data_IF_085073196791
#
_entry.id   IF_085073196791
#
_cell.length_a   1.000
_cell.length_b   1.000
_cell.length_c   1.000
_cell.angle_alpha   90.00
_cell.angle_beta   90.00
_cell.angle_gamma   90.00
#
_symmetry.space_group_name_H-M   'P 1'
#
loop_
_entity.id
_entity.type
_entity.pdbx_description
1 polymer ?
#
# COMPACT_ATOMS: atom_id res chain seq x y z
N UNK A 1 -8.35 -11.92 14.22
CA UNK A 1 -8.35 -12.69 14.13
C UNK A 1 -8.05 -13.98 13.25
N UNK A 2 -8.40 -15.03 13.62
CA UNK A 2 -8.48 -16.48 12.38
C UNK A 2 -9.56 -17.23 12.28
N UNK A 3 -10.25 -17.68 11.23
CA UNK A 3 -11.04 -18.33 10.57
C UNK A 3 -10.25 -19.80 10.98
N UNK A 4 -10.70 -20.66 11.92
CA UNK A 4 -10.35 -22.21 12.59
C UNK A 4 -11.55 -23.12 12.13
N UNK A 5 -12.51 -23.08 11.59
CA UNK A 5 -13.51 -23.95 11.10
C UNK A 5 -14.77 -23.25 10.68
N UNK A 6 -15.74 -24.26 9.67
CA UNK A 6 -16.70 -24.12 9.94
C UNK A 6 -17.98 -24.95 9.79
N UNK A 7 -19.41 -24.51 9.54
CA UNK A 7 -20.33 -25.78 9.56
C UNK A 7 -21.23 -24.61 8.45
N UNK A 8 -21.58 -25.73 7.47
CA UNK A 8 -22.38 -24.85 6.54
C UNK A 8 -23.99 -24.58 7.10
N UNK A 9 -24.20 -25.26 8.49
CA UNK A 9 -25.77 -25.88 8.92
C UNK A 9 -25.93 -24.85 10.20
N UNK A 10 -24.64 -24.39 10.61
CA UNK A 10 -24.61 -23.01 12.22
C UNK A 10 -26.14 -22.73 12.63
N UNK A 11 -26.19 -22.16 11.66
CA UNK A 11 -27.18 -21.15 11.75
C UNK A 11 -28.94 -21.22 10.90
N UNK A 12 -28.63 -22.77 11.12
CA UNK A 12 -30.02 -23.43 10.20
C UNK A 12 -29.96 -23.98 8.90
N UNK A 13 -30.49 -22.49 7.60
CA UNK A 13 -29.98 -23.06 6.49
C UNK A 13 -28.91 -22.27 5.95
N UNK A 14 -28.33 -21.52 7.25
CA UNK A 14 -26.86 -20.34 6.88
C UNK A 14 -25.89 -21.06 7.66
N UNK A 15 -25.09 -21.11 6.79
CA UNK A 15 -23.58 -21.27 7.53
C UNK A 15 -22.71 -20.53 8.18
N UNK A 16 -21.99 -20.83 8.94
CA UNK A 16 -20.22 -19.97 9.82
C UNK A 16 -19.82 -20.64 9.89
N UNK A 17 -18.28 -19.22 9.75
CA UNK A 17 -17.44 -19.60 10.79
C UNK A 17 -16.93 -19.67 12.03
N UNK A 18 -16.30 -20.65 12.66
CA UNK A 18 -15.50 -20.69 13.59
C UNK A 18 -14.46 -19.39 14.12
N UNK A 19 -14.53 -18.45 14.69
CA UNK A 19 -13.29 -17.48 14.96
C UNK A 19 -12.57 -17.78 16.20
N UNK A 20 -11.47 -17.41 15.82
CA UNK A 20 -10.31 -17.66 17.43
C UNK A 20 -9.91 -15.76 17.11
N UNK A 21 -10.30 -15.51 17.99
CA UNK A 21 -9.79 -14.08 18.55
C UNK A 21 -8.10 -13.98 19.50
N UNK A 22 -7.89 -12.59 19.01
CA UNK A 22 -6.51 -12.45 20.06
C UNK A 22 -6.71 -11.74 21.64
N UNK A 23 -8.18 -12.00 21.86
CA UNK A 23 -8.23 -10.75 23.42
C UNK A 23 -8.43 -11.81 24.26
N UNK A 24 -7.88 -13.38 24.18
CA UNK A 24 -7.69 -14.28 25.39
C UNK A 24 -9.14 -15.65 25.41
N UNK A 25 -8.83 -15.87 26.32
CA UNK A 25 -9.86 -17.00 26.76
C UNK A 25 -11.10 -16.92 27.45
N UNK A 26 -11.04 -15.23 28.25
CA UNK A 26 -11.69 -14.77 28.90
C UNK A 26 -12.85 -13.77 27.74
N UNK A 27 -12.60 -14.10 26.33
CA UNK A 27 -13.72 -13.51 25.38
C UNK A 27 -14.69 -14.49 25.06
N UNK A 28 -15.93 -14.21 24.74
CA UNK A 28 -17.04 -15.46 24.79
C UNK A 28 -16.55 -17.09 25.16
N UNK A 29 -16.54 -17.69 24.24
CA UNK A 29 -16.36 -19.21 24.72
C UNK A 29 -14.56 -19.58 24.51
N UNK A 30 -13.80 -19.26 25.21
CA UNK A 30 -12.69 -19.52 25.45
C UNK A 30 -12.18 -18.70 24.20
N UNK A 31 -12.12 -17.71 24.01
CA UNK A 31 -11.59 -17.13 22.44
C UNK A 31 -12.04 -17.07 21.30
N UNK A 32 -13.54 -18.01 21.29
CA UNK A 32 -13.71 -18.61 19.87
C UNK A 32 -15.50 -18.10 20.07
N UNK A 33 -15.67 -17.62 18.91
CA UNK A 33 -17.33 -17.43 18.63
C UNK A 33 -17.40 -18.02 16.83
N UNK A 34 -19.08 -17.72 16.76
CA UNK A 34 -19.41 -18.09 15.74
C UNK A 34 -20.22 -16.91 15.26
N UNK A 35 -19.79 -16.53 13.29
CA UNK A 35 -20.14 -15.55 12.76
C UNK A 35 -20.71 -16.26 11.35
N UNK A 36 -21.71 -15.62 11.36
CA UNK A 36 -22.55 -16.04 9.51
C UNK A 36 -21.58 -15.82 8.67
N UNK A 37 -21.97 -16.58 7.45
CA UNK A 37 -21.44 -16.56 6.31
C UNK A 37 -21.50 -15.13 5.91
N UNK A 38 -22.80 -14.37 5.76
CA UNK A 38 -23.72 -13.32 5.77
C UNK A 38 -22.58 -12.34 6.42
N UNK A 39 -22.52 -12.36 7.93
CA UNK A 39 -22.40 -11.42 8.54
C UNK A 39 -20.58 -11.40 8.39
N UNK A 40 -20.19 -12.19 8.16
CA UNK A 40 -18.59 -12.46 7.60
C UNK A 40 -18.39 -12.14 6.51
N UNK A 41 -19.31 -12.21 5.01
CA UNK A 41 -18.72 -11.44 3.65
C UNK A 41 -18.90 -9.17 4.51
N UNK A 42 -19.89 -9.41 4.98
CA UNK A 42 -20.43 -7.89 5.15
C UNK A 42 -19.30 -7.31 5.48
N UNK A 43 -19.00 -7.67 7.09
CA UNK A 43 -17.95 -7.03 8.00
C UNK A 43 -16.56 -7.01 8.18
N UNK A 44 -16.08 -8.57 7.16
CA UNK A 44 -14.99 -8.87 6.65
C UNK A 44 -14.26 -7.80 5.70
N UNK A 45 -13.53 -6.75 6.06
CA UNK A 45 -12.66 -5.93 5.36
C UNK A 45 -11.69 -7.06 4.28
N UNK A 46 -10.95 -7.54 4.73
CA UNK A 46 -9.42 -8.34 4.22
C UNK A 46 -9.86 -10.07 5.19
N UNK A 47 -9.11 -10.79 3.83
CA UNK A 47 -8.77 -12.38 4.66
C UNK A 47 -7.72 -13.25 3.81
N UNK A 48 -7.14 -13.65 4.56
CA UNK A 48 -6.00 -14.10 4.22
C UNK A 48 -5.84 -15.80 4.46
N UNK A 49 -5.83 -16.37 3.42
CA UNK A 49 -5.70 -18.08 3.48
C UNK A 49 -3.77 -18.20 4.20
N UNK A 50 -3.51 -18.85 5.22
CA UNK A 50 -2.58 -19.58 6.09
C UNK A 50 -2.57 -20.79 5.59
N UNK A 51 -1.40 -21.06 4.77
CA UNK A 51 -0.92 -22.28 4.08
C UNK A 51 0.05 -22.51 5.29
N UNK A 52 0.21 -23.92 5.83
CA UNK A 52 1.16 -24.43 6.46
C UNK A 52 2.69 -24.74 4.78
N UNK A 53 3.34 -23.84 5.06
CA UNK A 53 4.66 -23.91 4.52
C UNK A 53 5.16 -25.89 4.39
N UNK A 54 5.12 -26.24 3.31
CA UNK A 54 5.34 -27.35 3.15
C UNK A 54 7.41 -27.57 2.82
N UNK A 55 7.92 -28.29 2.33
CA UNK A 55 8.93 -28.12 2.04
C UNK A 55 9.04 -27.45 0.52
N UNK A 56 9.28 -26.38 0.40
CA UNK A 56 8.43 -25.04 -0.57
C UNK A 56 9.78 -25.15 -1.53
N UNK A 57 9.69 -25.71 -2.87
CA UNK A 57 10.53 -24.57 -3.70
C UNK A 57 10.29 -23.25 -3.87
N UNK A 58 10.67 -22.78 -3.24
CA UNK A 58 10.82 -21.14 -2.99
C UNK A 58 10.76 -20.43 -4.59
N UNK A 59 9.80 -20.62 -4.78
CA UNK A 59 8.98 -19.77 -6.03
C UNK A 59 8.46 -18.49 -6.04
N UNK A 60 9.50 -17.97 -5.35
CA UNK A 60 9.69 -16.09 -5.66
C UNK A 60 9.68 -15.93 -6.45
N UNK A 61 9.22 -14.86 -7.29
CA UNK A 61 8.84 -14.16 -8.24
C UNK A 61 10.71 -13.79 -8.19
N UNK A 62 11.65 -13.79 -9.69
CA UNK A 62 12.63 -13.16 -9.57
C UNK A 62 12.91 -11.71 -10.26
N UNK A 63 11.47 -11.32 -10.21
CA UNK A 63 11.36 -9.68 -10.51
C UNK A 63 10.02 -9.06 -9.84
N UNK A 64 10.11 -8.20 -9.08
CA UNK A 64 8.74 -7.60 -9.19
C UNK A 64 8.14 -7.05 -10.16
N UNK A 65 6.76 -6.78 -10.18
CA UNK A 65 6.04 -6.27 -11.17
C UNK A 65 4.67 -5.28 -10.49
N UNK A 66 5.08 -4.17 -10.22
CA UNK A 66 4.02 -3.51 -9.70
C UNK A 66 3.64 -2.45 -10.25
N UNK A 67 1.94 -2.03 -10.44
CA UNK A 67 1.30 -0.81 -11.12
C UNK A 67 0.84 -0.17 -10.42
N UNK A 68 1.01 0.97 -10.67
CA UNK A 68 0.40 2.02 -9.86
C UNK A 68 -0.31 3.08 -10.31
N UNK A 69 -1.26 3.24 -9.93
CA UNK A 69 -2.11 4.61 -10.16
C UNK A 69 -2.40 5.82 -9.10
N UNK A 70 -3.04 7.11 -9.26
CA UNK A 70 -3.68 7.25 -8.65
C UNK A 70 -5.13 7.75 -9.24
N UNK A 71 -5.99 6.79 -8.53
CA UNK A 71 -7.46 6.63 -8.85
C UNK A 71 -8.16 7.96 -8.42
N UNK A 72 -9.06 8.52 -9.07
CA UNK A 72 -9.96 10.02 -9.16
C UNK A 72 -11.02 9.01 -7.92
N UNK A 73 -11.60 9.55 -6.65
CA UNK A 73 -12.59 8.89 -6.07
C UNK A 73 -13.86 10.41 -6.13
N UNK A 74 -15.19 9.68 -6.25
CA UNK A 74 -16.37 10.37 -5.81
C UNK A 74 -16.62 10.94 -4.32
N UNK A 75 -17.60 11.98 -4.30
CA UNK A 75 -17.75 12.30 -2.82
C UNK A 75 -17.72 11.46 -1.85
N UNK A 76 -18.57 10.36 -2.04
CA UNK A 76 -18.48 9.29 -0.98
C UNK A 76 -17.12 8.67 -0.59
N UNK A 77 -16.17 9.06 -1.60
CA UNK A 77 -14.84 8.09 -1.48
C UNK A 77 -14.51 6.90 -2.54
N UNK A 78 -15.60 6.89 -3.31
CA UNK A 78 -15.80 5.44 -4.18
C UNK A 78 -15.12 5.77 -5.42
N UNK A 79 -14.26 5.21 -5.77
CA UNK A 79 -13.40 4.94 -7.24
C UNK A 79 -14.08 5.07 -8.67
N UNK A 80 -13.94 6.55 -9.01
CA UNK A 80 -14.63 6.69 -10.18
C UNK A 80 -14.21 5.81 -11.48
N UNK A 81 -12.94 5.01 -11.24
CA UNK A 81 -12.26 4.43 -12.66
C UNK A 81 -11.21 5.31 -13.57
N UNK A 82 -11.32 6.64 -12.95
CA UNK A 82 -10.58 7.38 -14.11
C UNK A 82 -9.25 7.45 -12.95
N UNK A 83 -8.25 7.84 -13.82
CA UNK A 83 -7.22 8.39 -13.10
C UNK A 83 -6.20 9.69 -13.38
N UNK A 84 -5.20 10.18 -12.40
CA UNK A 84 -4.63 11.18 -13.04
C UNK A 84 -3.50 10.84 -13.48
N UNK A 85 -3.50 11.52 -14.94
CA UNK A 85 -2.19 10.73 -15.76
C UNK A 85 -0.63 11.31 -15.11
N UNK A 86 0.02 10.35 -14.42
CA UNK A 86 1.54 10.51 -14.38
C UNK A 86 2.75 10.59 -15.79
N UNK A 87 3.54 11.60 -15.40
CA UNK A 87 5.18 10.94 -16.24
C UNK A 87 6.06 10.96 -16.03
N UNK A 88 7.24 10.01 -16.28
CA UNK A 88 8.07 9.85 -15.34
C UNK A 88 9.40 10.95 -15.95
N UNK A 89 9.64 11.47 -15.13
CA UNK A 89 10.28 13.05 -15.36
C UNK A 89 12.07 12.61 -14.91
N UNK A 90 12.44 11.69 -14.69
CA UNK A 90 13.43 10.76 -14.31
C UNK A 90 13.77 10.65 -12.92
N UNK A 91 15.22 9.41 -12.81
CA UNK A 91 15.13 8.96 -11.49
C UNK A 91 14.38 8.47 -11.52
N UNK A 92 13.42 8.46 -9.79
CA UNK A 92 12.63 7.70 -8.94
C UNK A 92 11.02 8.47 -9.43
N UNK A 93 11.09 9.47 -10.10
CA UNK A 93 10.16 10.56 -10.07
C UNK A 93 9.24 10.24 -11.32
N UNK A 94 7.57 10.49 -10.68
CA UNK A 94 6.94 10.75 -11.35
C UNK A 94 6.02 12.28 -11.13
N UNK A 95 5.43 12.66 -12.54
CA UNK A 95 4.89 14.18 -11.63
C UNK A 95 3.77 13.91 -12.71
N UNK A 96 2.31 14.69 -12.23
CA UNK A 96 1.16 14.50 -12.69
C UNK A 96 1.34 15.47 -14.22
N UNK A 97 1.24 14.79 -15.20
CA UNK A 97 0.97 15.32 -16.46
C UNK A 97 0.36 16.85 -16.96
N UNK A 98 -0.72 17.13 -16.14
CA UNK A 98 -1.09 18.09 -16.22
C UNK A 98 -1.50 18.65 -14.88
N UNK A 99 -1.56 19.88 -14.17
CA UNK A 99 -1.69 20.30 -12.83
C UNK A 99 -3.04 19.86 -12.41
N UNK A 100 -3.73 19.31 -11.28
CA UNK A 100 -4.38 19.46 -11.06
C UNK A 100 -5.56 20.23 -10.03
N UNK A 101 -6.59 20.01 -10.50
CA UNK A 101 -7.49 21.24 -9.03
C UNK A 101 -7.48 20.82 -7.71
N UNK A 102 -6.60 22.18 -7.18
CA UNK A 102 -7.01 21.77 -5.79
C UNK A 102 -8.47 21.39 -4.35
N UNK A 103 -8.76 20.60 -3.85
CA UNK A 103 -9.72 19.88 -3.46
C UNK A 103 -9.89 18.25 -4.38
N UNK A 104 -8.99 18.19 -5.30
CA UNK A 104 -9.31 17.04 -6.12
C UNK A 104 -9.20 15.77 -5.16
N UNK A 105 -9.87 14.80 -5.15
CA UNK A 105 -9.98 13.33 -4.04
C UNK A 105 -9.54 12.37 -5.15
N UNK A 106 -8.45 11.61 -4.46
CA UNK A 106 -8.04 10.44 -5.68
C UNK A 106 -7.98 9.42 -3.86
N UNK A 107 -7.00 8.16 -4.37
CA UNK A 107 -6.66 7.25 -3.98
C UNK A 107 -5.21 6.44 -4.44
N UNK A 108 -4.38 5.93 -3.66
CA UNK A 108 -3.78 5.14 -4.47
C UNK A 108 -3.93 3.94 -4.98
N UNK A 109 -3.82 3.16 -6.23
CA UNK A 109 -4.06 2.05 -6.60
C UNK A 109 -2.98 1.46 -6.88
N UNK A 110 -2.92 0.31 -5.82
CA UNK A 110 -1.50 -0.56 -6.53
C UNK A 110 -2.05 -2.48 -6.88
N UNK A 111 -1.83 -2.55 -8.08
CA UNK A 111 -1.59 -3.86 -8.28
C UNK A 111 -0.03 -4.72 -8.24
N UNK A 112 0.26 -5.40 -7.69
CA UNK A 112 1.55 -6.59 -7.84
C UNK A 112 1.16 -7.76 -7.52
N UNK A 113 2.20 -8.68 -8.62
CA UNK A 113 2.36 -9.70 -9.22
C UNK A 113 3.45 -10.84 -8.06
N UNK A 114 3.40 -10.60 -7.07
CA UNK A 114 4.14 -11.01 -5.95
C UNK A 114 4.01 -10.53 -4.77
N UNK A 115 3.52 -11.03 -3.23
CA UNK A 115 3.51 -10.48 -1.99
C UNK A 115 4.71 -9.42 -1.86
N UNK A 116 4.01 -8.43 -1.08
CA UNK A 116 4.75 -7.36 -1.04
C UNK A 116 4.89 -6.69 0.06
N UNK A 117 5.23 -5.52 1.01
CA UNK A 117 5.40 -4.90 2.17
C UNK A 117 5.05 -2.91 1.18
N UNK A 118 4.18 -2.39 1.03
CA UNK A 118 3.88 -1.27 0.75
C UNK A 118 4.16 -0.15 1.99
N UNK A 119 4.69 0.59 2.38
CA UNK A 119 4.66 2.01 2.70
C UNK A 119 4.87 3.29 1.90
N UNK A 120 4.29 3.86 2.54
CA UNK A 120 4.22 5.86 1.77
C UNK A 120 4.29 6.76 3.17
N UNK A 121 4.93 7.95 2.52
CA UNK A 121 5.76 9.01 2.84
C UNK A 121 4.91 9.68 2.15
N UNK A 122 4.98 11.19 3.12
CA UNK A 122 4.59 12.68 2.55
C UNK A 122 5.39 13.58 2.71
N UNK A 123 5.69 14.77 2.03
CA UNK A 123 6.33 15.54 2.52
C UNK A 123 5.85 17.04 2.61
N UNK A 124 5.67 17.79 3.90
CA UNK A 124 5.34 18.89 4.07
C UNK A 124 5.81 20.11 3.25
N UNK A 125 5.10 20.99 3.15
CA UNK A 125 5.55 22.52 2.66
C UNK A 125 7.06 22.98 3.13
N UNK A 126 7.73 22.74 4.51
CA UNK A 126 8.67 22.99 4.88
C UNK A 126 9.74 21.87 4.29
N UNK A 127 9.67 21.19 3.54
CA UNK A 127 10.17 19.71 3.31
C UNK A 127 10.69 18.82 4.77
N UNK A 128 9.77 18.73 5.83
CA UNK A 128 10.23 17.69 6.44
C UNK A 128 8.84 16.63 5.99
N UNK A 129 9.51 15.39 6.28
CA UNK A 129 8.37 14.31 6.22
C UNK A 129 7.59 13.53 7.00
N UNK A 130 7.16 13.07 6.97
CA UNK A 130 5.40 11.99 7.43
C UNK A 130 4.83 10.97 6.73
N UNK A 131 4.81 10.26 8.34
CA UNK A 131 4.42 8.82 7.32
C UNK A 131 2.83 8.66 6.74
N UNK A 132 2.60 8.38 5.69
CA UNK A 132 1.34 8.67 5.31
C UNK A 132 0.47 7.18 5.49
N UNK A 133 1.63 6.16 5.38
CA UNK A 133 0.56 4.26 5.08
C UNK A 133 1.93 3.57 5.87
N UNK A 134 1.61 2.28 6.80
CA UNK A 134 0.63 2.74 7.64
C UNK A 134 0.63 3.78 8.60
N UNK A 135 -0.22 4.83 8.87
CA UNK A 135 0.06 5.36 9.46
C UNK A 135 -1.12 5.13 11.15
N UNK A 136 -1.60 3.47 11.28
CA UNK A 136 -1.89 3.33 12.19
C UNK A 136 -1.63 1.99 12.84
N UNK A 137 -1.31 1.65 13.81
CA UNK A 137 -1.29 -0.32 13.69
C UNK A 137 -1.86 -0.96 13.38
N UNK A 138 -3.33 -0.67 12.76
CA UNK A 138 -4.35 -1.37 12.61
C UNK A 138 -4.01 -1.19 11.04
N UNK A 139 -3.33 -0.57 10.58
CA UNK A 139 -2.66 -0.51 8.52
C UNK A 139 -1.87 -1.64 8.69
N UNK A 140 -2.03 -2.61 7.88
CA UNK A 140 -0.77 -3.76 7.95
C UNK A 140 -0.37 -3.55 6.54
N UNK A 141 1.21 -2.89 6.00
CA UNK A 141 2.05 -2.96 5.13
C UNK A 141 1.84 -4.20 4.04
N UNK A 142 1.30 -5.07 4.71
CA UNK A 142 1.33 -6.14 3.52
C UNK A 142 0.46 -6.49 2.63
N UNK A 143 0.91 -6.57 1.30
CA UNK A 143 -0.15 -6.72 0.14
C UNK A 143 0.48 -8.61 -0.12
N UNK A 144 -0.62 -8.96 0.00
CA UNK A 144 -0.85 -10.55 -0.77
C UNK A 144 -1.01 -10.36 -1.99
N UNK A 145 -0.87 -11.36 -3.07
CA UNK A 145 -1.39 -11.69 -4.89
C UNK A 145 -2.87 -11.62 -4.41
N UNK A 146 -3.47 -10.34 -4.58
CA UNK A 146 -4.97 -10.62 -4.56
C UNK A 146 -5.70 -9.55 -5.76
N UNK A 147 -4.79 -8.98 -6.27
CA UNK A 147 -5.21 -7.96 -7.50
C UNK A 147 -4.96 -6.72 -7.29
N UNK A 148 -5.85 -6.17 -7.67
CA UNK A 148 -6.08 -4.75 -7.32
C UNK A 148 -6.37 -3.92 -6.01
N UNK A 149 -5.39 -2.79 -5.41
CA UNK A 149 -5.87 -2.59 -3.85
C UNK A 149 -5.96 -0.93 -4.25
N UNK A 150 -6.76 -0.37 -3.58
CA UNK A 150 -6.72 1.06 -3.43
C UNK A 150 -6.83 1.56 -1.67
N UNK A 151 -6.11 2.61 -1.73
CA UNK A 151 -5.75 2.58 -0.52
C UNK A 151 -5.46 4.27 0.03
N UNK A 152 -5.45 4.78 1.15
CA UNK A 152 -5.82 4.08 1.99
C UNK A 152 -7.87 3.62 1.79
N UNK A 153 -7.94 2.50 2.29
CA UNK A 153 -9.77 2.01 1.98
C UNK A 153 -10.23 2.42 3.06
N UNK A 154 -10.06 3.42 4.18
CA UNK A 154 -11.21 4.17 4.87
C UNK A 154 -11.43 5.69 4.55
N UNK A 155 -9.88 5.94 4.56
CA UNK A 155 -10.00 7.24 3.53
C UNK A 155 -9.72 7.73 2.25
N UNK A 156 -9.48 9.00 1.78
CA UNK A 156 -9.35 9.34 0.97
C UNK A 156 -7.82 10.73 0.95
N UNK A 157 -7.45 10.63 -0.08
CA UNK A 157 -6.56 11.69 -0.04
C UNK A 157 -6.75 13.02 -1.01
N UNK A 158 -6.58 14.15 -0.81
CA UNK A 158 -7.40 15.60 -1.32
C UNK A 158 -5.70 16.24 -1.13
N UNK A 159 -5.63 16.81 -3.29
CA UNK A 159 -4.92 17.69 -2.91
C UNK A 159 -5.54 18.82 -2.47
N UNK A 160 -4.81 19.46 -1.22
CA UNK A 160 -4.87 20.48 -0.51
C UNK A 160 -4.63 21.69 -1.21
N UNK A 161 -5.04 23.20 -0.14
CA UNK A 161 -4.72 24.62 -0.80
C UNK A 161 -3.56 24.88 -0.33
N UNK A 162 -2.71 23.95 0.17
CA UNK A 162 -1.32 24.70 0.40
C UNK A 162 -0.40 24.30 -0.06
N UNK A 163 0.31 25.03 -0.97
CA UNK A 163 1.68 25.03 -1.80
C UNK A 163 1.13 24.73 -3.43
N UNK A 164 1.74 24.91 -4.19
CA UNK A 164 1.75 24.19 -5.39
C UNK A 164 2.13 22.55 -5.81
N UNK A 165 2.44 21.66 -5.33
CA UNK A 165 3.19 20.42 -5.56
C UNK A 165 2.89 19.51 -4.35
N UNK A 166 2.34 18.76 -4.02
CA UNK A 166 2.00 17.76 -2.89
C UNK A 166 3.03 16.81 -3.81
N UNK A 167 4.10 16.20 -2.74
CA UNK A 167 4.92 15.05 -3.04
C UNK A 167 4.67 13.94 -2.19
N UNK A 168 5.05 12.95 -2.90
CA UNK A 168 4.27 11.70 -1.69
C UNK A 168 5.87 10.73 -2.22
N UNK A 169 6.10 9.45 -1.58
CA UNK A 169 6.73 8.55 -1.98
C UNK A 169 6.22 7.17 -1.21
N UNK A 170 6.21 6.12 -2.39
CA UNK A 170 5.85 4.95 -2.02
C UNK A 170 6.38 3.99 -2.24
N UNK A 171 7.16 3.38 -1.27
CA UNK A 171 8.21 1.80 -0.89
C UNK A 171 7.91 0.92 -0.94
N UNK A 172 7.81 -0.36 -1.77
CA UNK A 172 7.77 -1.99 -2.16
C UNK A 172 8.87 -2.13 -1.73
N UNK A 173 8.70 -3.43 -0.31
CA UNK A 173 9.79 -4.37 -0.04
C UNK A 173 9.18 -5.43 -0.52
N UNK A 174 9.72 -7.16 -0.49
CA UNK A 174 9.66 -8.45 -0.65
C UNK A 174 9.21 -8.68 1.15
N UNK A 175 9.83 -7.99 1.77
CA UNK A 175 9.79 -8.30 3.39
C UNK A 175 9.81 -6.92 4.00
N UNK A 176 9.07 -7.42 5.56
CA UNK A 176 8.99 -6.57 6.22
C UNK A 176 9.88 -5.38 6.59
N UNK A 177 9.85 -4.16 6.87
CA UNK A 177 11.11 -3.28 7.28
C UNK A 177 10.45 -2.16 8.42
N UNK A 178 11.49 -2.10 9.15
CA UNK A 178 11.60 -1.55 10.01
C UNK A 178 10.97 0.09 9.73
N UNK A 179 9.89 0.19 9.71
CA UNK A 179 9.69 1.65 8.65
C UNK A 179 9.50 3.19 9.58
N UNK A 180 9.32 2.78 11.48
CA UNK A 180 9.56 4.19 11.68
C UNK A 180 10.90 4.29 11.84
N UNK A 181 11.81 3.38 11.68
CA UNK A 181 13.34 3.68 11.81
C UNK A 181 13.73 4.36 10.35
N UNK A 182 12.94 4.31 9.31
CA UNK A 182 13.25 4.87 8.01
C UNK A 182 12.90 6.44 7.82
N UNK A 183 11.01 6.27 9.00
CA UNK A 183 10.43 7.47 9.16
C UNK A 183 11.93 8.86 9.58
N UNK A 184 12.43 7.75 10.48
CA UNK A 184 13.53 8.82 11.85
C UNK A 184 14.90 9.49 10.71
N UNK A 185 15.40 8.54 9.93
CA UNK A 185 16.55 8.75 9.08
C UNK A 185 16.01 9.68 7.87
N UNK A 186 14.81 9.92 7.20
CA UNK A 186 14.71 10.77 6.46
C UNK A 186 14.44 12.17 7.16
N UNK A 187 13.86 11.92 8.11
CA UNK A 187 13.68 13.35 9.11
C UNK A 187 15.33 13.88 9.36
N UNK A 188 15.91 12.80 9.41
CA UNK A 188 17.59 13.51 9.81
C UNK A 188 18.54 13.58 8.42
N UNK A 189 17.53 13.25 7.61
CA UNK A 189 18.61 13.78 5.86
C UNK A 189 18.67 15.43 5.68
N UNK A 190 19.67 16.12 5.10
CA UNK A 190 20.08 17.05 4.39
C UNK A 190 19.82 17.41 3.27
N UNK A 191 19.36 16.17 2.68
CA UNK A 191 19.24 16.31 1.13
C UNK A 191 17.99 16.89 1.06
N UNK A 192 18.00 17.95 -0.31
CA UNK A 192 16.66 18.63 -0.77
C UNK A 192 15.60 17.54 -1.63
N UNK A 193 14.50 18.15 -0.58
CA UNK A 193 13.22 16.77 -1.34
C UNK A 193 13.44 15.61 -0.82
N UNK A 194 12.02 15.00 -1.35
CA UNK A 194 12.10 13.75 -0.66
C UNK A 194 12.45 12.23 -1.18
N UNK A 195 13.19 12.77 -2.51
CA UNK A 195 13.48 11.88 -3.64
C UNK A 195 15.06 11.88 -3.42
N UNK A 196 15.79 12.90 -3.25
CA UNK A 196 17.31 12.92 -2.49
C UNK A 196 16.91 11.86 -1.34
N UNK A 197 16.44 12.50 -0.24
CA UNK A 197 16.53 11.83 0.72
C UNK A 197 16.25 10.39 0.88
N UNK A 198 15.02 10.06 -0.01
CA UNK A 198 15.34 8.34 -0.39
C UNK A 198 16.23 8.28 -0.45
N UNK A 199 17.38 8.59 -1.44
CA UNK A 199 18.41 7.83 -2.19
C UNK A 199 19.76 7.89 -1.41
N UNK A 200 19.77 9.22 -0.30
CA UNK A 200 20.63 9.25 0.48
C UNK A 200 20.37 8.29 1.60
N UNK A 201 19.53 8.23 2.14
CA UNK A 201 19.07 7.23 3.22
C UNK A 201 18.96 5.57 3.22
N UNK A 202 18.30 5.30 2.02
CA UNK A 202 17.73 4.19 1.16
C UNK A 202 18.50 3.58 -0.12
N UNK A 203 19.59 4.23 -0.59
CA UNK A 203 19.82 4.50 -1.79
C UNK A 203 20.29 2.76 -1.83
N UNK A 204 21.62 2.30 -1.16
CA UNK A 204 21.69 0.92 -0.75
C UNK A 204 21.60 0.21 -0.63
N UNK A 205 20.22 0.28 -0.29
CA UNK A 205 19.06 -0.79 -0.32
C UNK A 205 17.59 -1.11 -1.13
N UNK A 206 17.77 -0.29 -2.19
CA UNK A 206 16.80 -0.01 -3.39
C UNK A 206 17.08 -0.51 -4.57
N UNK A 207 17.01 -1.00 -5.38
CA UNK A 207 17.06 -0.72 -6.79
C UNK A 207 17.24 0.13 -7.54
N UNK A 208 18.77 0.19 -7.79
CA UNK A 208 19.06 1.68 -8.59
C UNK A 208 17.90 1.91 -9.70
N UNK A 209 17.54 3.45 -10.22
CA UNK A 209 17.40 3.60 -11.27
C UNK A 209 17.10 3.24 -12.63
N UNK A 210 18.50 2.80 -12.93
CA UNK A 210 18.81 2.35 -13.86
C UNK A 210 18.26 0.75 -14.07
N UNK A 211 18.00 -0.04 -12.89
CA UNK A 211 18.01 -0.92 -12.85
C UNK A 211 16.44 -1.32 -12.95
N UNK A 212 15.61 -0.53 -13.07
CA UNK A 212 13.76 -0.76 -13.32
C UNK A 212 13.67 -0.46 -14.36
N UNK A 213 12.47 -0.76 -15.03
CA UNK A 213 12.03 -0.57 -16.24
C UNK A 213 10.44 0.13 -16.14
N UNK A 214 10.00 0.87 -16.52
CA UNK A 214 8.89 1.65 -16.47
C UNK A 214 7.81 2.09 -17.69
N UNK A 215 6.70 1.26 -17.34
CA UNK A 215 5.69 1.50 -18.20
C UNK A 215 4.35 2.61 -18.15
N UNK A 216 4.61 2.98 -18.72
CA UNK A 216 3.43 4.43 -19.16
C UNK A 216 1.89 3.75 -19.66
N UNK A 217 0.85 4.62 -18.99
CA UNK A 217 -0.71 4.95 -19.13
C UNK A 217 -0.85 5.65 -18.18
N UNK A 218 -2.34 5.00 -17.74
CA UNK A 218 -2.99 5.81 -17.00
C UNK A 218 -2.88 5.24 -15.33
N UNK A 219 -2.43 3.91 -15.42
CA UNK A 219 -1.32 3.40 -14.35
C UNK A 219 -0.07 2.68 -14.70
N UNK A 220 1.24 3.27 -14.16
CA UNK A 220 1.96 2.96 -14.77
C UNK A 220 2.86 1.95 -13.68
N UNK A 221 3.36 0.75 -14.51
CA UNK A 221 4.51 -0.45 -14.20
C UNK A 221 5.63 0.34 -13.78
N UNK A 222 5.78 -0.87 -12.68
CA UNK A 222 7.19 -0.40 -12.13
C UNK A 222 7.93 -2.13 -12.06
N UNK A 223 8.86 -2.50 -13.03
CA UNK A 223 9.25 -3.74 -13.07
C UNK A 223 11.08 -3.74 -12.82
N UNK A 224 11.00 -4.52 -11.63
CA UNK A 224 12.71 -4.47 -10.81
C UNK A 224 13.16 -5.80 -10.70
N UNK A 225 14.14 -6.24 -10.41
CA UNK A 225 14.40 -7.41 -9.82
C UNK A 225 13.98 -7.94 -8.15
N UNK A 226 13.88 -8.58 -8.40
CA UNK A 226 13.32 -9.48 -6.45
C UNK A 226 14.16 -9.53 -5.27
N UNK A 227 15.23 -8.90 -5.72
CA UNK A 227 16.37 -9.14 -4.69
C UNK A 227 15.79 -8.58 -3.52
N UNK A 228 16.80 -8.66 -2.50
CA UNK A 228 16.28 -8.52 -1.07
C UNK A 228 16.35 -6.81 -0.90
N UNK A 229 16.55 -5.97 -1.95
CA UNK A 229 16.76 -4.51 -2.26
C UNK A 229 14.91 -4.15 -2.86
N UNK A 230 14.36 -3.09 -2.07
CA UNK A 230 13.09 -2.48 -2.12
C UNK A 230 13.01 -1.37 -3.46
N UNK A 231 11.80 -0.90 -3.84
CA UNK A 231 11.65 -0.16 -4.67
C UNK A 231 11.05 1.05 -4.60
N UNK A 232 11.61 2.34 -4.78
CA UNK A 232 11.20 3.58 -4.34
C UNK A 232 10.39 4.30 -5.77
N UNK A 233 9.44 4.57 -5.30
CA UNK A 233 8.54 5.66 -6.70
C UNK A 233 8.59 7.56 -5.77
N UNK A 234 8.51 8.28 -6.82
CA UNK A 234 8.18 9.67 -5.65
C UNK A 234 7.08 9.86 -7.03
N UNK A 235 5.96 10.65 -6.03
CA UNK A 235 4.90 11.16 -7.42
C UNK A 235 5.24 13.02 -6.67
N UNK A 236 5.39 13.54 -7.27
CA UNK A 236 4.69 14.81 -7.22
C UNK A 236 3.19 15.33 -8.36
N UNK A 237 2.66 15.88 -7.34
CA UNK A 237 1.29 15.97 -8.05
C UNK A 237 1.48 17.73 -8.14
N UNK A 238 1.28 18.05 -9.02
CA UNK A 238 1.21 19.05 -9.08
C UNK A 238 -0.11 19.82 -9.20
N UNK A 239 -0.80 21.11 -8.47
CA UNK A 239 -2.16 21.61 -8.15
C UNK A 239 -2.29 23.54 -8.77
N UNK A 240 -3.57 23.25 -9.06
CA UNK A 240 -3.63 24.71 -9.81
C UNK A 240 -4.85 25.15 -8.79
#
# INVERSE_FOLDING_TARGET
MCVIGYDDFKFGKEGGFQIMNSWGPEWWKNGIAWESYGDFAHFTKEAYAVYPQGEGVDVRPSTFDVRFGLQLVDENGDPSGEHIALRHTGGRTFRTDRPIAKGTRFKVEVTNNTECYLYCFGQETDGSSYILFPNTPKHSPYCGITGTRIFPSDQRMTADEVGQVDVMAILVYGQSVEFPRIDEALKRSTASGLAARIDDVLGRELVAPSGLTYAEGGTFGVQGPATQAGLALVLEIEKR
#
